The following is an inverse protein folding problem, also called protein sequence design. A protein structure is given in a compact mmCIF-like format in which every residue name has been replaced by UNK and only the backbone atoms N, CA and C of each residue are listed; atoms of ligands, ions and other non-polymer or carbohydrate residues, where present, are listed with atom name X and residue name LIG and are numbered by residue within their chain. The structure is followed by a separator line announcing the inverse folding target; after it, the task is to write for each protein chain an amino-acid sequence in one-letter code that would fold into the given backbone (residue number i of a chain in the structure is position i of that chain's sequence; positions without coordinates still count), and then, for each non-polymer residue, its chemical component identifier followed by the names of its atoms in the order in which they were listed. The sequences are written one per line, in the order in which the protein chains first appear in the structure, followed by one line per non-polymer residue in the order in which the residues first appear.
data_IF_265784423459
#
_entry.id   IF_265784423459
#
_cell.length_a   1.000
_cell.length_b   1.000
_cell.length_c   1.000
_cell.angle_alpha   90.00
_cell.angle_beta   90.00
_cell.angle_gamma   90.00
#
_symmetry.space_group_name_H-M   'P 1'
#
loop_
_entity.id
_entity.type
_entity.pdbx_description
1 polymer ?
#
# COMPACT_ATOMS: atom_id res chain seq x y z
N UNK A 1 -6.00 37.81 43.45
CA UNK A 1 -5.83 37.18 42.24
C UNK A 1 -5.36 38.27 41.17
N UNK A 2 -4.11 38.55 40.68
CA UNK A 2 -4.37 39.46 39.57
C UNK A 2 -4.30 38.79 37.92
N UNK A 3 -4.11 39.96 37.12
CA UNK A 3 -4.41 39.99 35.74
C UNK A 3 -3.62 39.09 35.12
N UNK A 4 -2.17 39.01 35.62
CA UNK A 4 -1.48 37.77 34.90
C UNK A 4 -1.38 36.85 35.34
N UNK A 5 -2.09 36.13 36.84
CA UNK A 5 -2.63 34.86 37.26
C UNK A 5 -3.53 34.12 36.22
N UNK A 6 -4.67 34.72 35.60
CA UNK A 6 -5.38 34.73 34.54
C UNK A 6 -4.64 34.56 33.28
N UNK A 7 -3.86 35.19 32.81
CA UNK A 7 -3.14 35.26 31.39
C UNK A 7 -2.10 34.05 31.76
N UNK A 8 -1.44 33.51 32.65
CA UNK A 8 -0.72 32.33 33.11
C UNK A 8 -1.70 31.51 32.72
N UNK A 9 -3.16 31.39 33.60
CA UNK A 9 -4.07 29.97 33.09
C UNK A 9 -4.52 29.86 31.67
N UNK A 10 -4.82 31.00 31.12
CA UNK A 10 -4.82 31.27 29.63
C UNK A 10 -3.97 30.58 28.34
N UNK A 11 -2.53 30.95 29.02
CA UNK A 11 -1.74 30.32 28.34
C UNK A 11 -1.17 28.83 28.38
N UNK A 12 -1.52 28.33 29.30
CA UNK A 12 -1.59 26.96 29.92
C UNK A 12 -2.65 26.15 29.45
N UNK A 13 -3.81 26.40 29.25
CA UNK A 13 -5.18 26.11 28.40
C UNK A 13 -4.82 26.22 26.84
N UNK A 14 -4.18 27.00 26.34
CA UNK A 14 -4.07 27.36 24.76
C UNK A 14 -2.37 25.75 24.14
N UNK A 15 -1.52 25.99 25.33
CA UNK A 15 -0.74 24.97 25.10
C UNK A 15 -1.70 23.75 24.71
N UNK A 16 -2.47 23.54 25.70
CA UNK A 16 -3.75 22.15 25.75
C UNK A 16 -4.39 22.19 24.09
N UNK A 17 -5.03 23.32 23.75
CA UNK A 17 -5.97 23.07 22.73
C UNK A 17 -4.67 22.99 21.15
N UNK A 18 -3.76 23.64 21.58
CA UNK A 18 -2.46 23.51 20.30
C UNK A 18 -2.37 21.83 19.98
N UNK A 19 -1.90 21.29 20.89
CA UNK A 19 -1.54 19.95 21.00
C UNK A 19 -3.13 19.20 20.70
N UNK A 20 -4.38 19.81 20.99
CA UNK A 20 -5.37 18.72 20.72
C UNK A 20 -5.64 19.00 18.82
N UNK A 21 -5.43 20.26 18.85
CA UNK A 21 -5.67 20.92 17.16
C UNK A 21 -4.77 19.72 16.67
N UNK A 22 -3.01 19.44 16.52
CA UNK A 22 -2.21 19.32 15.88
C UNK A 22 -2.88 17.39 15.81
N UNK A 23 -3.43 16.82 16.99
CA UNK A 23 -3.83 15.49 16.58
C UNK A 23 -5.00 15.37 15.99
N UNK A 24 -5.93 16.22 16.16
CA UNK A 24 -7.09 16.56 15.12
C UNK A 24 -6.77 16.76 13.91
N UNK A 25 -5.99 17.56 13.44
CA UNK A 25 -5.07 17.51 11.95
C UNK A 25 -4.96 16.25 11.29
N UNK A 26 -3.67 15.95 12.16
CA UNK A 26 -3.35 14.08 11.64
C UNK A 26 -4.54 13.40 11.41
N UNK A 27 -4.93 13.05 12.10
CA UNK A 27 -6.47 12.02 12.17
C UNK A 27 -7.49 12.77 10.83
N UNK A 28 -7.69 14.35 11.01
CA UNK A 28 -8.34 15.24 9.39
C UNK A 28 -7.84 14.71 8.01
N UNK A 29 -6.45 14.44 8.34
CA UNK A 29 -5.85 14.31 6.89
C UNK A 29 -6.43 12.61 6.41
N UNK A 30 -6.02 11.57 7.65
CA UNK A 30 -6.82 10.33 7.15
C UNK A 30 -8.16 10.44 6.64
N UNK A 31 -8.86 10.66 7.33
CA UNK A 31 -10.43 10.81 6.76
C UNK A 31 -10.70 11.75 5.83
N UNK A 32 -9.71 12.30 4.95
CA UNK A 32 -9.63 13.08 3.82
C UNK A 32 -9.00 12.08 2.62
N UNK A 33 -8.21 11.13 3.00
CA UNK A 33 -7.79 9.81 2.15
C UNK A 33 -8.37 8.96 2.03
N UNK A 34 -8.98 8.49 3.38
CA UNK A 34 -10.62 7.71 3.35
C UNK A 34 -11.56 8.20 2.14
N UNK A 35 -12.07 9.22 2.19
CA UNK A 35 -12.76 9.94 1.47
C UNK A 35 -12.34 10.04 0.09
N UNK A 36 -11.41 10.07 -0.05
CA UNK A 36 -10.88 9.86 -1.58
C UNK A 36 -10.81 8.73 -2.21
N UNK A 37 -10.65 7.97 -1.68
CA UNK A 37 -10.33 6.23 -1.34
C UNK A 37 -12.40 6.01 -2.64
N UNK A 38 -13.07 6.78 -1.72
CA UNK A 38 -14.50 6.28 -1.53
C UNK A 38 -15.17 7.51 -2.25
N UNK A 39 -14.29 8.08 -3.24
CA UNK A 39 -14.93 9.33 -3.99
C UNK A 39 -15.71 10.12 -3.08
N UNK A 40 -15.90 10.07 -1.67
CA UNK A 40 -16.63 11.07 -1.12
C UNK A 40 -16.58 12.88 -1.22
N UNK A 41 -17.51 13.81 -1.40
CA UNK A 41 -16.51 15.18 -1.00
C UNK A 41 -16.48 15.28 -0.06
N UNK A 42 -15.29 16.19 0.56
CA UNK A 42 -14.81 16.93 1.68
C UNK A 42 -15.62 17.33 2.59
N UNK A 43 -16.39 18.04 1.81
CA UNK A 43 -18.01 18.60 2.85
C UNK A 43 -19.06 17.56 3.26
N UNK A 44 -18.95 17.43 4.56
CA UNK A 44 -20.33 16.31 4.85
C UNK A 44 -21.36 17.12 5.93
N UNK A 45 -22.21 18.22 5.21
CA UNK A 45 -22.98 18.99 5.99
C UNK A 45 -23.55 17.97 7.29
N UNK A 46 -24.37 17.08 6.36
CA UNK A 46 -24.92 15.96 7.26
C UNK A 46 -24.17 16.12 9.30
N UNK A 47 -22.80 15.72 8.79
CA UNK A 47 -22.08 15.71 9.95
C UNK A 47 -22.09 16.42 10.26
N UNK A 48 -21.22 17.85 9.69
CA UNK A 48 -20.76 18.69 10.74
C UNK A 48 -22.29 19.34 11.42
N UNK A 49 -23.39 19.49 11.29
CA UNK A 49 -24.75 20.05 11.37
C UNK A 49 -24.73 18.74 12.99
N UNK A 50 -24.57 17.59 12.84
CA UNK A 50 -24.49 16.58 13.93
C UNK A 50 -23.43 16.94 15.28
N UNK A 51 -22.26 17.76 14.77
CA UNK A 51 -21.43 17.97 15.43
C UNK A 51 -22.04 19.18 15.71
N UNK A 52 -22.60 19.99 15.88
CA UNK A 52 -22.73 21.08 16.17
C UNK A 52 -23.80 20.74 17.09
N UNK A 53 -24.89 20.20 16.79
CA UNK A 53 -26.23 20.16 17.83
C UNK A 53 -25.52 19.00 19.06
N UNK A 54 -24.49 18.16 18.52
CA UNK A 54 -23.89 17.65 19.98
C UNK A 54 -23.66 18.36 20.98
N UNK A 55 -22.81 19.53 20.51
CA UNK A 55 -21.93 20.64 21.16
C UNK A 55 -23.14 21.25 22.31
N UNK A 56 -24.41 21.30 22.00
CA UNK A 56 -25.67 21.92 22.35
C UNK A 56 -25.51 21.23 24.06
N UNK A 57 -25.26 19.70 23.98
CA UNK A 57 -25.13 18.81 25.07
C UNK A 57 -24.52 18.51 26.04
N UNK A 58 -22.73 19.48 25.69
CA UNK A 58 -21.62 19.39 26.03
C UNK A 58 -21.61 20.32 26.81
N UNK A 59 -22.00 21.75 26.31
CA UNK A 59 -21.72 23.09 26.92
C UNK A 59 -22.81 23.87 27.56
N UNK A 60 -22.34 24.74 28.67
CA UNK A 60 -23.23 25.84 29.23
C UNK A 60 -23.90 26.70 28.08
N UNK A 61 -25.50 26.75 28.31
CA UNK A 61 -26.52 27.69 27.30
C UNK A 61 -25.45 29.10 26.95
N UNK A 62 -24.83 29.15 28.05
CA UNK A 62 -23.48 31.00 27.97
C UNK A 62 -22.86 30.80 27.22
N UNK A 63 -21.68 30.02 27.14
CA UNK A 63 -20.78 29.46 26.54
C UNK A 63 -21.42 28.94 24.96
N UNK A 64 -22.12 28.26 24.76
CA UNK A 64 -22.39 27.67 23.43
C UNK A 64 -22.54 28.02 22.47
N UNK A 65 -22.43 29.44 22.14
CA UNK A 65 -22.52 29.94 20.77
C UNK A 65 -21.08 30.46 20.92
N UNK A 66 -20.74 30.71 21.72
CA UNK A 66 -19.03 31.08 21.34
C UNK A 66 -18.09 29.74 21.08
N UNK A 67 -18.47 28.63 21.44
CA UNK A 67 -18.00 27.51 21.06
C UNK A 67 -18.45 26.57 20.05
N UNK A 68 -19.75 26.74 19.68
CA UNK A 68 -20.25 26.57 17.92
C UNK A 68 -19.41 27.51 17.30
N UNK A 69 -19.34 29.01 17.56
CA UNK A 69 -18.34 29.23 16.01
C UNK A 69 -16.98 29.16 16.09
N UNK A 70 -16.20 28.46 16.89
CA UNK A 70 -14.86 28.07 17.26
C UNK A 70 -14.93 26.72 16.37
N UNK A 71 -15.98 25.93 16.18
CA UNK A 71 -15.82 24.48 15.92
C UNK A 71 -16.22 24.66 14.35
N UNK A 72 -17.23 25.75 14.18
CA UNK A 72 -17.40 26.05 12.85
C UNK A 72 -16.00 25.97 12.38
N UNK A 73 -15.54 26.70 13.01
CA UNK A 73 -13.79 27.60 12.30
C UNK A 73 -13.02 26.41 11.92
N UNK A 74 -13.24 25.26 13.17
CA UNK A 74 -12.14 24.37 13.26
C UNK A 74 -12.71 23.28 11.97
N UNK A 75 -13.91 23.12 11.67
CA UNK A 75 -14.74 22.00 10.73
C UNK A 75 -14.14 23.25 9.37
N UNK A 76 -13.84 23.77 8.43
CA UNK A 76 -13.85 25.17 7.73
C UNK A 76 -12.27 24.64 7.23
N UNK A 77 -11.16 24.88 8.49
CA UNK A 77 -9.62 24.62 8.43
C UNK A 77 -9.80 22.93 8.46
N UNK A 78 -10.30 22.28 8.75
CA UNK A 78 -10.27 20.72 8.70
C UNK A 78 -10.45 20.30 6.88
N UNK A 79 -11.68 21.16 6.48
CA UNK A 79 -12.00 20.87 5.10
C UNK A 79 -10.73 21.56 4.18
N UNK A 80 -10.19 22.82 4.27
CA UNK A 80 -9.09 23.29 3.80
C UNK A 80 -7.61 21.81 3.49
N UNK A 81 -7.44 21.58 4.91
CA UNK A 81 -6.38 20.87 5.51
C UNK A 81 -6.64 19.67 4.61
N UNK A 82 -7.98 18.87 4.38
CA UNK A 82 -7.99 17.66 3.77
C UNK A 82 -8.00 17.90 2.05
N UNK A 83 -8.28 18.96 1.62
CA UNK A 83 -7.60 19.09 -0.10
C UNK A 83 -6.44 19.90 0.08
N UNK A 84 -5.82 20.25 0.79
CA UNK A 84 -4.48 20.69 0.41
C UNK A 84 -3.35 19.35 0.77
N UNK A 85 -4.07 18.16 1.03
CA UNK A 85 -3.42 17.10 1.18
C UNK A 85 -3.95 16.10 0.87
N UNK A 86 -4.48 15.97 -0.50
CA UNK A 86 -4.81 15.24 -1.09
C UNK A 86 -3.72 14.20 -1.55
N UNK A 87 -3.78 12.89 -2.36
CA UNK A 87 -2.32 12.20 -3.17
C UNK A 87 -3.04 12.46 -3.85
N UNK A 88 -1.60 12.35 -5.14
CA UNK A 88 -1.27 12.28 -6.31
C UNK A 88 -1.12 11.24 -6.87
N UNK A 89 -0.21 10.19 -5.77
CA UNK A 89 -0.63 8.49 -6.27
C UNK A 89 -0.53 7.79 -4.96
N UNK A 90 -0.31 6.51 -4.92
CA UNK A 90 -0.53 5.55 -3.29
C UNK A 90 -0.16 4.18 -3.68
N UNK A 91 -0.39 3.50 -2.65
CA UNK A 91 0.02 2.27 -3.05
C UNK A 91 -1.48 2.11 -2.32
N UNK A 92 -2.05 0.92 -3.21
CA UNK A 92 -3.43 0.06 -3.19
C UNK A 92 -2.91 -1.45 -1.74
N UNK A 93 -3.38 -1.62 -1.42
CA UNK A 93 -3.56 -2.85 -0.39
C UNK A 93 -4.51 -3.02 0.35
N UNK A 94 -4.62 -4.55 1.15
CA UNK A 94 -5.72 -4.32 2.27
C UNK A 94 -4.68 -4.22 3.56
N UNK A 95 -3.43 -4.44 4.07
CA UNK A 95 -2.84 -4.17 4.75
C UNK A 95 -1.86 -3.25 4.70
N UNK A 96 -1.28 -2.13 4.96
CA UNK A 96 0.08 -1.65 4.49
C UNK A 96 0.86 -0.96 5.53
N UNK A 97 0.62 -1.29 7.27
CA UNK A 97 0.61 -0.86 8.16
C UNK A 97 2.35 -0.52 8.02
N UNK A 98 3.58 -1.58 7.16
CA UNK A 98 4.75 -1.67 7.40
C UNK A 98 5.47 -1.06 6.00
N UNK A 99 4.98 -0.52 5.22
CA UNK A 99 5.13 -0.28 3.65
C UNK A 99 6.04 0.58 3.63
N UNK A 100 7.09 0.89 3.40
CA UNK A 100 8.54 1.77 3.35
C UNK A 100 7.57 2.77 2.18
N UNK A 101 6.92 2.17 0.79
CA UNK A 101 6.31 3.05 0.02
C UNK A 101 6.39 4.70 0.07
N UNK A 102 5.69 5.16 1.52
CA UNK A 102 5.45 6.68 1.00
C UNK A 102 6.97 7.55 1.12
N UNK A 103 7.60 6.72 2.34
CA UNK A 103 9.13 7.62 2.55
C UNK A 103 10.35 7.24 1.05
N UNK A 104 10.09 6.23 0.22
CA UNK A 104 10.54 6.09 -1.09
C UNK A 104 10.68 7.13 -1.49
N UNK A 105 9.16 6.95 -2.49
CA UNK A 105 8.12 8.31 -3.32
C UNK A 105 8.56 9.30 -2.79
N UNK A 106 8.70 9.82 -1.27
CA UNK A 106 9.27 11.42 -1.12
C UNK A 106 10.54 11.72 -1.77
N UNK A 107 11.40 10.38 -1.00
CA UNK A 107 12.76 10.86 -1.46
C UNK A 107 12.94 10.96 -3.29
N UNK A 108 11.93 10.47 -4.10
CA UNK A 108 12.36 10.59 -5.02
C UNK A 108 11.55 11.69 -6.13
N UNK A 109 10.75 12.13 -5.39
CA UNK A 109 9.59 13.26 -6.17
C UNK A 109 9.02 14.35 -5.16
N UNK A 110 8.80 15.45 -6.22
CA UNK A 110 8.06 16.48 -5.36
C UNK A 110 6.08 16.30 -6.11
N UNK A 111 5.61 15.12 -5.26
CA UNK A 111 4.43 14.76 -5.30
C UNK A 111 4.11 14.38 -4.02
N UNK A 112 2.82 13.76 -4.10
CA UNK A 112 2.36 13.36 -3.07
C UNK A 112 2.12 12.43 -2.85
N UNK A 113 2.18 10.93 -1.95
CA UNK A 113 1.95 9.69 -1.97
C UNK A 113 1.80 8.89 -0.59
N UNK A 114 0.32 8.28 -0.97
CA UNK A 114 0.01 8.02 0.54
C UNK A 114 -0.56 6.19 0.41
N UNK A 115 -1.04 5.55 1.50
CA UNK A 115 -1.55 4.13 1.41
C UNK A 115 -3.21 4.38 1.85
N UNK A 116 -3.52 3.18 0.94
CA UNK A 116 -4.96 3.08 0.40
C UNK A 116 -5.24 1.58 1.07
N UNK A 117 -5.39 1.54 1.76
CA UNK A 117 -5.69 0.37 2.88
C UNK A 117 -7.61 0.00 2.54
N UNK A 118 -7.96 -0.88 1.60
CA UNK A 118 -9.15 -0.75 0.40
C UNK A 118 -9.64 -2.30 0.87
N UNK A 119 -10.93 -2.67 1.73
CA UNK A 119 -11.24 -4.38 2.05
C UNK A 119 -11.90 -4.36 0.29
N UNK A 120 -11.67 -5.88 0.02
CA UNK A 120 -12.43 -6.56 -0.76
C UNK A 120 -13.53 -5.81 -1.69
N UNK A 121 -14.21 -6.11 -0.51
CA UNK A 121 -16.11 -6.06 -1.42
C UNK A 121 -15.95 -4.30 -2.03
N UNK A 122 -14.89 -3.09 -0.85
CA UNK A 122 -14.64 -1.68 -1.58
C UNK A 122 -14.24 -1.50 -3.05
N UNK A 123 -13.12 -2.17 -3.43
CA UNK A 123 -12.08 -2.47 -4.39
C UNK A 123 -12.80 -1.96 -5.83
N UNK A 124 -14.07 -2.38 -6.10
CA UNK A 124 -15.11 -1.36 -7.43
C UNK A 124 -15.00 -0.04 -7.12
N UNK A 125 -15.34 -0.32 -5.57
CA UNK A 125 -16.09 1.68 -5.48
C UNK A 125 -14.33 2.20 -5.72
N UNK A 126 -13.49 2.09 -5.09
CA UNK A 126 -11.87 2.75 -5.16
C UNK A 126 -12.00 2.88 -6.49
N UNK A 127 -11.90 2.32 -7.56
CA UNK A 127 -11.91 2.43 -9.03
C UNK A 127 -12.58 3.08 -9.99
N UNK A 128 -13.61 2.95 -9.40
CA UNK A 128 -14.60 3.75 -9.85
C UNK A 128 -14.74 5.63 -9.57
N UNK A 129 -14.21 5.66 -8.28
CA UNK A 129 -14.10 6.54 -7.40
C UNK A 129 -12.75 7.47 -6.94
N UNK A 130 -11.70 7.03 -7.16
CA UNK A 130 -10.74 7.62 -7.14
C UNK A 130 -10.57 8.79 -8.25
N UNK A 131 -9.43 9.56 -7.64
CA UNK A 131 -8.74 10.61 -8.60
C UNK A 131 -7.14 10.69 -8.81
N UNK A 132 -6.96 9.50 -8.27
CA UNK A 132 -5.31 9.37 -8.35
C UNK A 132 -5.01 9.18 -9.48
N UNK A 133 -3.83 9.92 -9.77
CA UNK A 133 -2.99 9.78 -11.08
C UNK A 133 -2.64 8.11 -11.71
N UNK A 134 -1.96 7.83 -10.44
CA UNK A 134 -1.90 6.59 -10.51
C UNK A 134 -1.14 5.83 -9.01
N UNK A 135 -1.23 4.41 -9.24
CA UNK A 135 -1.23 3.64 -7.97
C UNK A 135 -0.38 2.56 -8.29
N UNK A 136 0.77 2.59 -6.89
CA UNK A 136 0.78 1.08 -7.21
C UNK A 136 0.06 -0.49 -6.49
N UNK A 137 0.20 -1.45 -6.43
CA UNK A 137 -0.87 -2.83 -6.16
C UNK A 137 -0.12 -3.36 -5.74
N UNK A 138 -0.41 -3.94 -4.38
CA UNK A 138 0.02 -4.71 -3.05
C UNK A 138 -0.71 -6.34 -3.03
N UNK A 139 -0.49 -7.06 -2.02
CA UNK A 139 -1.24 -7.73 -1.66
C UNK A 139 -2.44 -7.58 -1.30
N UNK A 140 -3.54 -8.10 -1.55
CA UNK A 140 -3.97 -9.70 -2.27
C UNK A 140 -4.21 -9.03 -3.92
N UNK A 141 -4.18 -8.01 -4.21
CA UNK A 141 -5.10 -7.22 -5.05
C UNK A 141 -4.36 -7.62 -6.55
N UNK A 142 -3.11 -7.84 -6.64
CA UNK A 142 -2.47 -7.64 -8.17
C UNK A 142 -2.90 -8.36 -8.95
N UNK A 143 -3.75 -9.33 -9.34
CA UNK A 143 -4.51 -10.18 -9.94
C UNK A 143 -5.71 -9.16 -10.22
N UNK A 144 -6.80 -9.51 -8.95
CA UNK A 144 -8.40 -8.63 -9.33
C UNK A 144 -7.88 -7.49 -9.63
N UNK A 145 -7.35 -6.36 -9.99
CA UNK A 145 -7.13 -5.28 -10.70
C UNK A 145 -6.93 -5.25 -12.16
N UNK A 146 -6.89 -6.59 -12.51
CA UNK A 146 -6.67 -6.31 -14.12
C UNK A 146 -7.86 -6.31 -14.72
N UNK A 147 -9.33 -6.69 -14.12
CA UNK A 147 -10.66 -6.28 -14.59
C UNK A 147 -10.74 -4.81 -14.67
N UNK A 148 -10.07 -3.82 -14.12
CA UNK A 148 -10.36 -3.01 -14.12
C UNK A 148 -9.35 -1.57 -15.05
N UNK A 149 -8.43 -2.55 -15.78
CA UNK A 149 -7.47 -1.92 -16.58
C UNK A 149 -7.78 -1.86 -18.15
N UNK A 150 -7.96 -1.08 -18.96
CA UNK A 150 -8.53 -1.13 -20.04
C UNK A 150 -7.48 -1.74 -20.86
N UNK A 151 -6.36 -1.54 -20.74
CA UNK A 151 -5.16 -1.85 -20.92
C UNK A 151 -4.11 -2.99 -20.29
N UNK A 152 -2.93 -3.56 -20.45
CA UNK A 152 -1.79 -3.94 -20.06
C UNK A 152 -0.88 -4.07 -20.63
N UNK A 153 0.58 -3.53 -20.02
CA UNK A 153 1.98 -3.66 -20.49
C UNK A 153 1.95 -5.46 -20.94
N UNK A 154 2.99 -6.04 -21.63
CA UNK A 154 3.32 -7.56 -22.23
C UNK A 154 3.97 -7.97 -20.78
N UNK A 155 5.11 -7.35 -19.64
CA UNK A 155 5.06 -7.94 -18.52
C UNK A 155 3.71 -8.35 -17.98
N UNK A 156 2.91 -7.19 -17.63
CA UNK A 156 1.18 -7.81 -17.10
C UNK A 156 0.66 -8.72 -17.22
N UNK A 157 0.51 -8.84 -18.92
CA UNK A 157 -0.06 -9.72 -19.61
C UNK A 157 0.76 -11.29 -19.59
N UNK A 158 2.09 -11.42 -19.62
CA UNK A 158 2.49 -12.57 -19.75
C UNK A 158 2.43 -13.11 -18.22
N UNK A 159 2.83 -12.50 -16.77
CA UNK A 159 2.87 -12.37 -15.68
C UNK A 159 1.50 -13.12 -15.07
N UNK A 160 0.05 -12.06 -15.45
CA UNK A 160 -1.35 -12.40 -14.99
C UNK A 160 -1.10 -11.74 -13.91
N UNK A 161 -0.45 -10.36 -13.51
CA UNK A 161 -0.49 -9.73 -12.38
C UNK A 161 0.30 -8.06 -12.48
N UNK A 162 -0.80 -7.11 -12.08
CA UNK A 162 -0.62 -5.75 -12.00
C UNK A 162 0.01 -5.42 -10.44
N UNK A 163 1.17 -4.71 -10.53
CA UNK A 163 1.51 -3.74 -9.52
C UNK A 163 1.71 -2.52 -9.88
N UNK A 164 1.83 -1.95 -10.99
CA UNK A 164 1.62 -0.19 -10.76
C UNK A 164 0.09 -0.34 -11.79
N UNK A 165 -0.33 0.61 -11.60
CA UNK A 165 -1.39 1.41 -12.47
C UNK A 165 -1.40 3.00 -12.85
N UNK A 166 -1.44 3.06 -13.76
CA UNK A 166 -1.56 4.94 -14.55
C UNK A 166 -2.89 4.91 -14.90
N UNK A 167 -2.91 6.19 -14.68
CA UNK A 167 -4.72 6.98 -15.34
C UNK A 167 -4.07 7.33 -16.82
N UNK A 168 -4.96 6.85 -17.39
CA UNK A 168 -4.75 7.68 -18.84
C UNK A 168 -5.53 9.42 -18.82
N UNK A 169 -5.72 9.80 -20.07
CA UNK A 169 -6.19 11.03 -20.29
C UNK A 169 -7.27 11.26 -20.15
N UNK A 170 -8.16 9.87 -20.89
CA UNK A 170 -9.28 9.13 -21.30
C UNK A 170 -9.65 8.81 -19.67
N UNK A 171 -9.44 9.30 -18.54
CA UNK A 171 -9.95 8.66 -17.26
C UNK A 171 -9.65 7.27 -16.76
N UNK A 172 -9.27 6.16 -18.05
CA UNK A 172 -9.45 4.48 -18.03
C UNK A 172 -8.12 3.91 -17.31
N UNK A 173 -7.73 3.30 -16.98
CA UNK A 173 -6.48 2.56 -16.17
C UNK A 173 -5.42 1.77 -17.10
N UNK A 174 -4.57 1.97 -17.13
CA UNK A 174 -3.47 0.81 -17.77
C UNK A 174 -2.54 0.21 -16.64
N UNK A 175 -2.35 -0.91 -16.63
CA UNK A 175 -1.61 -1.94 -15.83
C UNK A 175 -0.55 -2.55 -16.20
N UNK A 176 0.37 -2.27 -15.09
CA UNK A 176 1.79 -2.64 -15.49
C UNK A 176 2.27 -3.72 -14.31
N UNK A 177 3.39 -4.44 -14.87
CA UNK A 177 4.00 -5.20 -13.88
C UNK A 177 5.64 -4.54 -14.01
N UNK A 178 5.53 -4.26 -12.71
CA UNK A 178 7.06 -3.52 -12.60
C UNK A 178 8.18 -4.37 -11.96
N UNK A 179 7.61 -5.56 -10.83
CA UNK A 179 7.96 -6.19 -10.35
C UNK A 179 9.28 -7.52 -11.65
N UNK A 180 8.91 -7.57 -12.10
CA UNK A 180 9.33 -8.31 -13.76
C UNK A 180 10.91 -7.84 -13.91
N UNK A 181 11.08 -6.38 -14.52
CA UNK A 181 12.10 -6.05 -14.71
C UNK A 181 13.15 -5.58 -13.14
N UNK A 182 12.44 -5.31 -12.25
CA UNK A 182 13.28 -5.19 -10.85
C UNK A 182 14.00 -6.27 -10.69
N UNK A 183 13.36 -7.27 -10.77
CA UNK A 183 13.69 -8.66 -11.04
C UNK A 183 14.77 -9.51 -11.93
N UNK A 184 14.37 -9.08 -12.74
CA UNK A 184 15.40 -8.67 -14.31
C UNK A 184 16.65 -8.54 -14.21
N UNK A 185 16.79 -7.46 -13.75
CA UNK A 185 17.63 -6.19 -13.18
C UNK A 185 18.59 -7.00 -11.55
N UNK A 186 17.67 -7.36 -10.13
CA UNK A 186 18.71 -8.02 -9.44
C UNK A 186 19.48 -9.15 -9.95
N UNK A 187 18.69 -9.93 -10.59
CA UNK A 187 19.21 -11.66 -10.96
C UNK A 187 20.40 -11.18 -11.97
N UNK A 188 20.36 -10.28 -12.90
CA UNK A 188 21.94 -9.82 -13.87
C UNK A 188 22.81 -8.82 -12.92
N UNK A 189 22.61 -7.69 -11.97
CA UNK A 189 23.02 -7.27 -11.09
C UNK A 189 24.52 -8.26 -10.14
N UNK A 190 23.80 -9.40 -9.54
CA UNK A 190 23.94 -10.53 -8.62
C UNK A 190 25.10 -11.29 -9.94
N UNK A 191 25.02 -10.86 -11.22
CA UNK A 191 25.68 -12.19 -12.49
C UNK A 191 25.31 -13.17 -12.09
N UNK A 192 23.88 -13.64 -12.34
CA UNK A 192 23.42 -14.68 -12.19
C UNK A 192 23.03 -15.23 -13.81
N UNK A 193 23.24 -16.06 -14.37
CA UNK A 193 22.72 -16.74 -15.71
C UNK A 193 22.00 -17.77 -14.83
N UNK A 194 20.90 -17.83 -15.59
CA UNK A 194 19.86 -19.17 -15.29
C UNK A 194 19.25 -19.50 -16.40
N UNK A 195 20.22 -19.49 -18.14
CA UNK A 195 19.74 -20.32 -18.93
C UNK A 195 19.75 -21.62 -18.95
N UNK A 196 20.01 -22.62 -19.35
CA UNK A 196 19.81 -24.05 -19.41
C UNK A 196 19.54 -24.54 -17.79
N UNK A 197 19.39 -24.34 -17.04
CA UNK A 197 19.38 -23.80 -15.46
C UNK A 197 18.31 -24.63 -15.15
N UNK A 198 17.87 -25.34 -13.94
CA UNK A 198 16.86 -25.93 -13.08
C UNK A 198 16.86 -24.66 -12.20
N UNK A 199 15.61 -24.24 -11.63
CA UNK A 199 15.04 -23.05 -10.78
C UNK A 199 13.95 -23.93 -9.92
N UNK A 200 14.15 -23.51 -9.21
CA UNK A 200 12.83 -23.73 -8.05
C UNK A 200 12.25 -22.81 -6.95
N UNK A 201 10.59 -22.68 -7.50
CA UNK A 201 10.09 -21.36 -6.72
C UNK A 201 9.33 -21.56 -5.64
N UNK A 202 10.24 -21.01 -4.34
CA UNK A 202 9.46 -21.67 -3.20
C UNK A 202 7.91 -20.67 -2.79
N UNK A 203 6.83 -21.61 -3.16
CA UNK A 203 5.87 -20.46 -2.65
C UNK A 203 5.03 -20.30 -3.82
N UNK A 204 3.72 -20.39 -3.84
CA UNK A 204 2.41 -19.79 -5.20
C UNK A 204 1.59 -18.82 -5.22
N UNK A 205 2.68 -17.64 -4.10
CA UNK A 205 1.38 -16.54 -4.27
C UNK A 205 1.47 -15.46 -5.36
N UNK A 206 1.31 -14.31 -5.20
CA UNK A 206 1.21 -13.08 -6.31
C UNK A 206 2.52 -12.74 -6.83
N UNK A 207 3.48 -12.83 -6.35
CA UNK A 207 5.07 -13.06 -7.09
C UNK A 207 5.71 -13.76 -7.85
N UNK A 208 5.04 -15.36 -7.49
CA UNK A 208 5.40 -16.59 -7.87
C UNK A 208 5.26 -16.82 -9.70
N UNK A 209 4.15 -16.00 -10.07
CA UNK A 209 3.87 -15.77 -11.65
C UNK A 209 4.91 -15.02 -12.31
N UNK A 210 5.34 -14.09 -11.51
CA UNK A 210 6.50 -13.37 -12.26
C UNK A 210 7.52 -13.60 -12.36
N UNK A 211 8.11 -14.70 -11.55
CA UNK A 211 9.36 -15.64 -11.66
C UNK A 211 9.17 -16.36 -12.18
N UNK A 212 8.56 -17.03 -12.34
CA UNK A 212 8.08 -18.36 -12.96
C UNK A 212 8.25 -17.92 -14.91
N UNK A 213 7.50 -16.42 -14.83
CA UNK A 213 7.64 -15.98 -16.48
C UNK A 213 8.93 -15.57 -16.53
N UNK A 214 9.51 -15.01 -15.83
CA UNK A 214 10.89 -14.15 -15.84
C UNK A 214 11.93 -15.70 -16.19
N UNK A 215 11.94 -16.76 -15.66
CA UNK A 215 13.15 -17.90 -15.26
C UNK A 215 12.85 -18.19 -16.52
N UNK A 216 11.60 -18.24 -17.38
CA UNK A 216 11.04 -19.33 -18.77
C UNK A 216 12.01 -18.22 -19.63
N UNK A 217 11.29 -16.36 -19.53
CA UNK A 217 11.95 -15.45 -20.63
C UNK A 217 13.66 -16.01 -20.33
N UNK A 218 14.28 -16.25 -19.78
CA UNK A 218 15.93 -16.04 -19.15
C UNK A 218 16.56 -17.32 -19.24
N UNK A 219 15.27 -18.30 -20.56
CA UNK A 219 16.01 -19.57 -20.73
C UNK A 219 16.22 -20.53 -19.86
N UNK A 220 15.68 -20.60 -18.62
CA UNK A 220 15.79 -21.65 -17.40
C UNK A 220 14.96 -23.28 -18.49
N UNK A 221 16.17 -24.24 -18.41
CA UNK A 221 15.75 -25.41 -18.72
C UNK A 221 14.26 -25.85 -18.02
N UNK A 222 14.27 -25.83 -16.95
CA UNK A 222 12.93 -26.71 -15.97
C UNK A 222 12.78 -25.46 -14.83
N UNK A 223 11.19 -25.31 -15.04
CA UNK A 223 11.24 -24.42 -13.69
C UNK A 223 9.72 -25.10 -12.99
N UNK A 224 9.78 -25.25 -11.60
CA UNK A 224 9.26 -26.07 -10.66
C UNK A 224 8.39 -25.07 -9.88
N UNK A 225 7.49 -25.19 -9.08
CA UNK A 225 6.95 -24.53 -8.09
C UNK A 225 6.59 -25.36 -6.72
N UNK A 226 7.53 -25.25 -5.92
CA UNK A 226 7.40 -25.76 -4.78
C UNK A 226 5.79 -24.95 -3.85
N UNK A 227 5.06 -25.56 -2.90
CA UNK A 227 4.18 -25.31 -2.57
C UNK A 227 3.43 -26.31 -1.64
N UNK A 228 2.55 -25.87 -0.62
CA UNK A 228 1.97 -26.37 0.28
C UNK A 228 0.92 -27.38 -0.21
N UNK A 229 0.07 -27.13 -1.60
CA UNK A 229 -0.77 -28.13 -2.06
C UNK A 229 -0.64 -28.17 -3.48
N UNK A 230 0.54 -27.67 -3.83
CA UNK A 230 1.09 -28.62 -5.04
C UNK A 230 1.64 -30.00 -5.43
N UNK A 231 1.18 -30.53 -7.04
CA UNK A 231 1.96 -31.62 -6.80
C UNK A 231 3.44 -31.91 -6.82
N UNK A 232 4.29 -30.73 -6.82
CA UNK A 232 5.95 -30.48 -6.15
C UNK A 232 5.05 -29.87 -4.69
N UNK A 233 6.01 -30.13 -3.64
CA UNK A 233 5.72 -29.80 -2.55
C UNK A 233 6.51 -29.93 -1.48
N UNK A 234 6.73 -29.49 0.08
CA UNK A 234 7.96 -29.17 0.62
C UNK A 234 7.95 -30.95 1.15
N UNK A 235 7.41 -31.64 0.67
CA UNK A 235 7.42 -33.37 1.85
C UNK A 235 7.81 -33.84 0.14
N UNK A 236 8.00 -33.65 -0.71
CA UNK A 236 8.47 -34.65 -2.46
C UNK A 236 9.93 -34.00 -2.80
N UNK A 237 10.51 -32.32 -1.97
CA UNK A 237 11.13 -31.44 -2.43
C UNK A 237 12.47 -32.26 -2.90
N UNK A 238 12.49 -33.61 -2.23
CA UNK A 238 14.13 -34.49 -2.57
C UNK A 238 14.08 -34.74 -4.29
N UNK A 239 13.38 -34.41 -4.69
CA UNK A 239 12.92 -34.37 -6.40
C UNK A 239 13.74 -33.61 -6.94
N UNK A 240 14.12 -32.66 -6.19
CA UNK A 240 14.12 -31.12 -7.18
C UNK A 240 16.17 -30.92 -6.15
N UNK A 241 16.70 -31.90 -5.58
CA UNK A 241 17.75 -31.47 -4.99
C UNK A 241 18.64 -31.22 -6.11
N UNK A 242 18.62 -31.60 -7.72
CA UNK A 242 19.80 -31.40 -8.59
C UNK A 242 19.61 -29.84 -9.11
N UNK A 243 18.39 -29.01 -8.70
CA UNK A 243 18.36 -27.22 -8.84
C UNK A 243 19.42 -27.30 -8.66
N UNK A 244 19.75 -25.42 -9.38
CA UNK A 244 20.81 -24.85 -9.80
C UNK A 244 20.33 -23.24 -9.22
N UNK A 245 19.09 -22.95 -8.70
CA UNK A 245 18.71 -22.20 -8.48
C UNK A 245 17.39 -21.82 -7.54
N UNK A 246 17.12 -21.42 -6.40
CA UNK A 246 15.98 -21.29 -5.49
C UNK A 246 16.16 -19.72 -5.19
N UNK A 247 14.74 -19.51 -5.61
CA UNK A 247 13.82 -18.25 -5.61
C UNK A 247 12.82 -18.56 -4.35
N UNK A 248 13.13 -17.60 -3.31
CA UNK A 248 11.70 -17.73 -2.26
C UNK A 248 10.89 -16.55 -2.47
N UNK A 249 9.56 -16.86 -3.11
CA UNK A 249 8.38 -16.23 -3.00
C UNK A 249 7.32 -16.23 -1.97
N UNK A 250 8.18 -16.78 -0.63
CA UNK A 250 7.17 -16.69 0.66
C UNK A 250 7.19 -15.81 1.16
N UNK A 251 6.35 -15.68 2.54
CA UNK A 251 7.13 -14.53 3.29
C UNK A 251 7.48 -14.61 4.53
N UNK A 252 8.19 -16.29 4.36
CA UNK A 252 9.55 -16.66 5.45
C UNK A 252 10.33 -16.25 5.43
N UNK A 253 10.74 -16.02 6.16
CA UNK A 253 12.21 -15.11 6.47
C UNK A 253 12.51 -13.56 5.93
N UNK A 254 11.28 -12.89 6.16
CA UNK A 254 10.61 -11.53 5.83
C UNK A 254 11.04 -10.87 7.57
N UNK A 255 11.29 -9.73 7.64
CA UNK A 255 11.32 -9.12 8.64
C UNK A 255 9.63 -9.23 9.37
N UNK A 256 9.49 -9.18 10.35
CA UNK A 256 10.66 -9.18 11.65
C UNK A 256 10.78 -10.74 11.87
N UNK A 257 10.65 -12.27 11.08
CA UNK A 257 10.68 -12.97 11.78
C UNK A 257 12.14 -13.06 10.74
N UNK A 258 13.04 -12.60 10.46
CA UNK A 258 14.05 -13.13 9.46
C UNK A 258 15.27 -14.11 9.58
N UNK A 259 14.94 -14.78 11.01
CA UNK A 259 15.66 -15.89 11.35
C UNK A 259 15.23 -17.25 10.79
N UNK A 260 14.39 -17.43 10.01
CA UNK A 260 13.36 -18.65 9.50
C UNK A 260 14.20 -18.93 7.68
N UNK A 261 13.96 -20.11 7.58
CA UNK A 261 14.35 -20.48 6.09
C UNK A 261 13.01 -21.43 6.19
N UNK A 262 12.37 -21.31 4.76
CA UNK A 262 11.43 -22.41 4.22
C UNK A 262 12.03 -23.80 4.24
N UNK A 263 13.31 -23.61 3.79
CA UNK A 263 13.49 -25.24 3.07
C UNK A 263 14.92 -25.20 4.17
N UNK A 264 15.99 -26.52 3.89
CA UNK A 264 17.03 -26.80 4.33
C UNK A 264 17.90 -27.00 3.12
N UNK A 265 18.40 -25.88 2.46
CA UNK A 265 19.28 -25.78 1.48
C UNK A 265 20.40 -26.69 1.58
N UNK A 266 21.46 -27.18 2.02
CA UNK A 266 22.39 -27.61 2.16
C UNK A 266 22.50 -29.08 1.46
N UNK A 267 21.17 -29.26 1.29
CA UNK A 267 20.88 -31.09 0.45
C UNK A 267 21.35 -30.52 -1.15
N UNK A 268 21.08 -28.88 -1.72
CA UNK A 268 21.17 -28.87 -3.41
C UNK A 268 22.65 -28.34 -3.52
N UNK A 269 22.92 -29.54 -3.60
CA UNK A 269 24.75 -29.57 -3.86
C UNK A 269 25.31 -28.76 -5.23
N UNK A 270 24.36 -28.60 -6.08
CA UNK A 270 24.22 -27.99 -7.19
C UNK A 270 23.89 -26.24 -7.10
N UNK A 271 23.23 -25.91 -6.16
CA UNK A 271 22.78 -24.46 -6.07
C UNK A 271 24.04 -23.43 -6.21
N UNK A 272 24.04 -22.92 -7.07
CA UNK A 272 24.68 -21.71 -7.44
C UNK A 272 24.37 -20.32 -6.87
N UNK A 273 23.30 -19.96 -6.55
CA UNK A 273 22.26 -19.13 -6.07
C UNK A 273 20.81 -19.30 -5.36
N UNK A 274 20.92 -18.54 -4.71
CA UNK A 274 19.49 -18.28 -3.60
C UNK A 274 18.39 -17.09 -3.33
#
# INVERSE_FOLDING_TARGET
MRLDDYRAEIDTIDKQIIKLLEQRLQTVKNVGLCKQAMGKPVLDASRENSKLEALRGQTDEDSYSYIADVFKEIMAQSRRFQEEHKADYGLLGRTLGHSFSPEIHRSIGGYTYELFEVEPENLKGFFENTALKGFNVTIPYKKDVIKYCSSLSDAAKKTGSVNTIVRNPDGSFAGHNTDYYGLEYLIRSAGFDVSGTKVIILGNGGVSGTVRQLMNDSGAAEVVTISRKGEDNYENISRHYDAEFIINTTPVGMYPDNGRAVIDVTEFKNCKGL
#
